data_IF_987492839796
#
_entry.id   IF_987492839796
#
_cell.length_a   1.000
_cell.length_b   1.000
_cell.length_c   1.000
_cell.angle_alpha   90.00
_cell.angle_beta   90.00
_cell.angle_gamma   90.00
#
_symmetry.space_group_name_H-M   'P 1'
#
loop_
_entity.id
_entity.type
_entity.pdbx_description
1 polymer ?
#
# COMPACT_ATOMS: atom_id res chain seq x y z
N UNK A 1 35.44 -1.21 7.53
CA UNK A 1 35.77 -1.14 5.85
C UNK A 1 34.42 -0.92 5.62
N UNK A 2 34.38 0.33 4.55
CA UNK A 2 33.25 0.98 4.15
C UNK A 2 33.03 0.02 2.68
N UNK A 3 32.05 -0.15 2.29
CA UNK A 3 31.06 -0.20 0.64
C UNK A 3 29.94 0.64 0.94
N UNK A 4 30.33 1.68 0.20
CA UNK A 4 29.18 2.96 0.06
C UNK A 4 29.02 2.27 -1.90
N UNK A 5 27.71 2.08 -2.15
CA UNK A 5 27.32 1.66 -3.31
C UNK A 5 26.86 3.00 -4.06
N UNK A 6 27.04 2.99 -5.17
CA UNK A 6 26.86 4.55 -5.87
C UNK A 6 25.42 4.99 -6.00
N UNK A 7 24.51 5.44 -5.47
CA UNK A 7 23.27 6.28 -5.88
C UNK A 7 23.18 7.55 -4.96
N UNK A 8 23.73 8.69 -5.53
CA UNK A 8 23.32 9.53 -4.91
C UNK A 8 23.44 10.43 -3.43
N UNK A 9 24.54 11.07 -3.53
CA UNK A 9 25.39 11.74 -2.35
C UNK A 9 24.30 12.64 -2.48
N UNK A 10 23.19 13.11 -1.87
CA UNK A 10 22.58 14.07 -1.61
C UNK A 10 23.31 14.34 0.37
N UNK A 11 24.02 15.83 0.12
CA UNK A 11 24.98 16.27 1.50
C UNK A 11 24.38 15.71 2.56
N UNK A 12 24.93 15.10 3.44
CA UNK A 12 24.70 14.62 4.71
C UNK A 12 24.15 15.99 5.73
N UNK A 13 24.38 17.02 5.31
CA UNK A 13 24.39 18.19 6.16
C UNK A 13 22.77 18.18 6.58
N UNK A 14 21.47 18.06 5.79
CA UNK A 14 20.40 18.29 6.38
C UNK A 14 20.21 17.51 7.21
N UNK A 15 20.73 16.22 7.41
CA UNK A 15 20.14 14.68 8.28
C UNK A 15 20.91 14.54 9.52
N UNK A 16 21.75 16.18 10.06
CA UNK A 16 22.31 16.12 11.15
C UNK A 16 21.78 16.19 12.09
N UNK A 17 20.61 17.02 12.40
CA UNK A 17 19.63 16.77 13.43
C UNK A 17 18.44 16.48 13.80
N UNK A 18 18.33 15.23 12.77
CA UNK A 18 17.55 14.18 12.28
C UNK A 18 17.80 13.00 12.47
N UNK A 19 18.81 12.79 12.45
CA UNK A 19 19.86 11.46 13.37
C UNK A 19 20.04 11.61 14.51
N UNK A 20 20.18 13.27 15.15
CA UNK A 20 20.06 13.02 16.47
C UNK A 20 18.66 13.32 17.14
N UNK A 21 17.62 13.53 16.00
CA UNK A 21 16.12 13.43 16.89
C UNK A 21 16.06 12.35 16.65
N UNK A 22 16.03 11.35 15.63
CA UNK A 22 15.46 9.64 15.50
C UNK A 22 16.68 9.07 16.80
N UNK A 23 17.90 9.20 16.78
CA UNK A 23 18.50 8.94 18.15
C UNK A 23 18.69 9.46 19.40
N UNK A 24 17.89 10.79 19.59
CA UNK A 24 17.45 11.08 21.03
C UNK A 24 15.98 10.72 21.47
N UNK A 25 15.02 10.68 20.51
CA UNK A 25 14.32 9.98 20.94
C UNK A 25 13.95 8.37 21.55
N UNK A 26 15.12 7.54 20.20
CA UNK A 26 15.28 5.92 20.76
C UNK A 26 16.74 5.91 21.63
N UNK A 27 17.14 7.17 22.31
CA UNK A 27 18.11 6.58 23.22
C UNK A 27 17.94 7.23 24.54
N UNK A 28 16.54 7.80 24.98
CA UNK A 28 16.15 7.47 26.35
C UNK A 28 15.99 5.53 26.71
N UNK A 29 16.75 5.12 27.21
CA UNK A 29 17.53 3.62 26.64
C UNK A 29 15.99 2.70 27.99
N UNK A 30 15.29 3.49 29.00
CA UNK A 30 14.74 2.97 30.02
C UNK A 30 13.63 2.97 28.91
N UNK A 31 13.14 3.48 28.22
CA UNK A 31 11.19 3.01 26.95
C UNK A 31 11.90 2.13 26.32
N UNK A 32 12.93 1.77 25.77
CA UNK A 32 13.31 0.59 24.67
C UNK A 32 13.49 -0.83 25.29
N UNK A 33 13.94 -0.52 26.55
CA UNK A 33 14.32 -1.55 27.47
C UNK A 33 12.64 -2.11 27.78
N UNK A 34 12.21 -1.46 28.16
CA UNK A 34 10.66 -1.59 28.82
C UNK A 34 9.61 -2.48 27.64
N UNK A 35 10.15 -1.79 25.95
CA UNK A 35 9.66 -2.22 25.02
C UNK A 35 9.73 -3.13 24.43
N UNK A 36 10.59 -4.29 24.35
CA UNK A 36 11.25 -5.04 24.39
C UNK A 36 11.14 -6.30 25.35
N UNK A 37 11.11 -5.70 26.63
CA UNK A 37 10.80 -6.72 27.91
C UNK A 37 9.22 -7.26 28.30
N UNK A 38 8.52 -5.96 27.47
CA UNK A 38 6.51 -6.33 27.19
C UNK A 38 6.60 -6.81 26.09
N UNK A 39 7.43 -7.11 24.87
CA UNK A 39 7.29 -7.78 23.90
C UNK A 39 7.59 -9.34 23.81
N UNK A 40 8.67 -9.57 25.04
CA UNK A 40 9.20 -10.51 25.29
C UNK A 40 8.66 -11.18 26.33
N UNK A 41 8.16 -10.84 27.57
CA UNK A 41 7.81 -11.27 28.53
C UNK A 41 6.17 -12.08 28.41
N UNK A 42 5.06 -11.80 26.91
CA UNK A 42 4.31 -12.76 26.98
C UNK A 42 5.03 -13.90 26.28
N UNK A 43 6.59 -14.48 26.26
CA UNK A 43 6.90 -15.63 25.96
C UNK A 43 7.90 -16.25 27.31
N UNK A 44 6.99 -16.48 28.77
CA UNK A 44 7.60 -17.39 29.84
C UNK A 44 9.02 -17.23 29.82
N UNK A 45 9.69 -16.41 30.10
CA UNK A 45 10.64 -16.61 31.26
C UNK A 45 11.39 -15.38 31.79
N UNK A 46 11.53 -15.32 33.31
CA UNK A 46 11.98 -14.18 34.18
C UNK A 46 13.47 -14.34 33.68
N UNK A 47 14.23 -13.10 33.39
CA UNK A 47 15.89 -12.40 33.59
C UNK A 47 15.51 -11.04 33.52
N UNK A 48 16.03 -10.52 34.36
CA UNK A 48 16.07 -8.92 34.45
C UNK A 48 17.67 -8.82 34.03
N UNK A 49 17.95 -8.23 32.54
CA UNK A 49 19.35 -7.93 32.09
C UNK A 49 18.99 -7.18 30.80
N UNK A 50 19.75 -6.10 31.24
CA UNK A 50 19.79 -5.50 29.95
C UNK A 50 20.08 -5.35 29.00
N UNK A 51 19.43 -5.70 27.94
CA UNK A 51 19.57 -6.09 26.27
C UNK A 51 19.92 -5.13 25.79
N UNK A 52 21.18 -4.87 25.29
CA UNK A 52 22.04 -4.15 23.98
C UNK A 52 21.33 -5.06 22.90
N UNK A 53 20.37 -4.40 22.44
CA UNK A 53 20.07 -5.04 20.89
C UNK A 53 21.47 -4.35 19.98
N UNK A 54 22.07 -4.96 19.40
CA UNK A 54 23.39 -4.80 17.82
C UNK A 54 21.91 -5.14 16.87
N UNK A 55 21.28 -4.15 16.76
CA UNK A 55 20.69 -4.01 15.29
C UNK A 55 21.89 -3.98 14.46
N UNK A 56 21.94 -4.57 13.62
CA UNK A 56 23.00 -4.48 12.82
C UNK A 56 22.97 -3.33 11.53
N UNK A 57 21.79 -2.74 11.12
CA UNK A 57 21.51 -2.21 10.24
C UNK A 57 19.92 -1.22 10.60
N UNK A 58 20.12 0.51 10.60
CA UNK A 58 18.72 1.15 10.51
C UNK A 58 18.75 1.65 9.33
N UNK A 59 17.44 1.42 8.47
CA UNK A 59 17.30 1.87 7.25
C UNK A 59 16.61 2.74 7.11
N UNK A 60 16.26 4.25 6.77
CA UNK A 60 14.95 4.94 6.28
C UNK A 60 14.52 4.67 4.56
N UNK A 61 13.54 3.56 5.26
CA UNK A 61 12.90 2.78 3.24
C UNK A 61 11.72 3.42 2.64
N UNK A 62 11.29 4.20 3.72
CA UNK A 62 9.88 5.16 3.33
C UNK A 62 9.71 6.56 2.64
N UNK A 63 8.85 6.80 2.04
CA UNK A 63 8.39 8.48 2.09
C UNK A 63 8.33 8.90 3.07
N UNK A 64 8.61 10.53 2.71
CA UNK A 64 8.43 11.02 4.34
C UNK A 64 7.10 11.72 3.79
N UNK A 65 6.11 11.59 4.77
CA UNK A 65 4.30 12.52 4.82
C UNK A 65 4.73 12.98 5.84
N UNK A 66 3.34 14.28 5.80
CA UNK A 66 2.74 14.59 6.61
C UNK A 66 3.39 14.19 8.36
N UNK A 67 3.68 15.31 9.02
CA UNK A 67 4.00 15.26 10.16
C UNK A 67 5.58 14.20 10.59
N UNK A 68 6.38 14.50 9.21
CA UNK A 68 7.79 13.39 9.54
C UNK A 68 7.40 12.20 9.74
N UNK A 69 6.33 11.14 9.40
CA UNK A 69 6.23 10.35 9.48
C UNK A 69 7.12 9.54 8.54
N UNK A 70 8.18 8.52 8.46
CA UNK A 70 8.93 8.00 7.13
C UNK A 70 8.43 6.55 8.10
N UNK A 71 8.15 5.50 7.12
CA UNK A 71 8.57 4.20 7.87
C UNK A 71 10.04 3.73 8.06
N UNK A 72 10.49 3.05 8.63
CA UNK A 72 11.76 2.88 9.32
C UNK A 72 11.67 1.07 9.15
N UNK A 73 12.81 0.79 8.39
CA UNK A 73 12.93 -0.87 8.86
C UNK A 73 14.63 -1.17 9.24
N UNK A 74 14.94 -1.81 10.83
CA UNK A 74 15.52 -2.17 10.79
C UNK A 74 15.76 -3.99 11.05
N UNK A 75 16.80 -4.55 11.52
CA UNK A 75 16.92 -5.84 11.52
C UNK A 75 17.41 -6.22 12.46
N UNK A 76 17.32 -7.10 13.60
CA UNK A 76 17.16 -8.29 14.57
C UNK A 76 17.49 -9.35 14.26
N UNK A 77 19.01 -10.05 14.76
CA UNK A 77 19.66 -10.68 13.82
C UNK A 77 19.01 -11.12 12.62
N UNK A 78 18.27 -12.23 12.22
CA UNK A 78 17.92 -12.80 10.85
C UNK A 78 16.72 -11.97 10.64
N UNK A 79 15.88 -11.42 11.04
CA UNK A 79 14.55 -10.83 11.12
C UNK A 79 14.55 -9.09 10.52
N UNK A 80 13.78 -8.80 9.58
CA UNK A 80 13.28 -7.41 9.29
C UNK A 80 12.29 -7.43 10.31
N UNK A 81 12.68 -5.84 10.22
CA UNK A 81 10.56 -5.29 10.89
C UNK A 81 11.22 -4.16 10.49
N UNK A 82 9.26 -3.51 10.01
CA UNK A 82 8.84 -2.47 9.51
C UNK A 82 8.78 -1.65 10.43
N UNK A 83 9.27 -0.49 11.06
CA UNK A 83 8.36 0.65 12.22
C UNK A 83 7.38 1.63 10.54
N UNK A 84 6.10 1.53 11.29
CA UNK A 84 5.28 2.03 10.42
C UNK A 84 4.32 2.87 11.13
N UNK A 85 4.03 4.11 10.76
CA UNK A 85 2.60 4.79 11.28
C UNK A 85 1.56 4.46 10.72
N UNK A 86 0.89 4.17 11.88
CA UNK A 86 -0.49 3.53 11.15
C UNK A 86 -1.60 4.37 11.80
N UNK A 87 -2.65 4.70 11.05
CA UNK A 87 -3.99 5.61 11.18
C UNK A 87 -4.84 5.32 10.18
N UNK A 88 -5.02 3.92 9.77
CA UNK A 88 -5.57 3.40 8.89
C UNK A 88 -6.61 2.48 9.12
N UNK A 89 -6.84 1.28 8.85
CA UNK A 89 -7.95 0.33 9.35
C UNK A 89 -6.96 -0.51 10.18
N UNK A 90 -7.59 -0.57 10.94
CA UNK A 90 -6.62 -1.68 12.17
C UNK A 90 -6.56 -3.15 11.66
N UNK A 91 -5.38 -3.65 11.41
CA UNK A 91 -4.65 -4.33 10.86
C UNK A 91 -5.12 -5.60 11.63
N UNK A 92 -5.29 -6.14 12.86
CA UNK A 92 -6.23 -7.01 13.69
C UNK A 92 -8.05 -7.38 13.01
N UNK A 93 -8.41 -6.62 12.42
CA UNK A 93 -9.91 -6.55 12.00
C UNK A 93 -9.73 -6.79 10.11
N UNK A 94 -8.58 -6.65 9.90
CA UNK A 94 -7.89 -6.86 8.05
C UNK A 94 -7.55 -8.24 8.61
N UNK A 95 -6.86 -8.74 9.54
CA UNK A 95 -6.61 -9.99 9.74
C UNK A 95 -7.52 -10.94 9.79
N UNK A 96 -8.86 -10.60 11.01
CA UNK A 96 -10.13 -11.64 10.82
C UNK A 96 -11.23 -11.69 9.34
N UNK A 97 -10.97 -10.39 8.79
CA UNK A 97 -11.47 -10.25 7.51
C UNK A 97 -11.31 -11.47 6.61
N UNK A 98 -9.50 -11.30 6.32
CA UNK A 98 -8.83 -12.29 5.59
C UNK A 98 -8.86 -13.44 5.91
N UNK A 99 -9.20 -14.17 7.33
CA UNK A 99 -9.29 -15.40 8.04
C UNK A 99 -10.87 -15.80 7.94
N UNK A 100 -11.89 -14.94 7.90
CA UNK A 100 -13.22 -15.39 7.89
C UNK A 100 -13.78 -15.27 6.26
N UNK A 101 -13.30 -14.72 5.22
CA UNK A 101 -13.17 -15.01 3.86
C UNK A 101 -12.58 -16.34 3.15
N UNK A 102 -12.04 -16.89 4.27
CA UNK A 102 -11.14 -17.79 4.16
C UNK A 102 -10.41 -17.78 2.95
N UNK A 103 -9.48 -16.58 2.14
CA UNK A 103 -8.50 -16.76 1.79
C UNK A 103 -7.03 -16.76 2.34
N UNK A 104 -6.41 -17.70 1.55
CA UNK A 104 -4.63 -17.89 2.37
C UNK A 104 -4.11 -16.89 2.62
N UNK A 105 -4.28 -15.84 2.64
CA UNK A 105 -3.29 -14.43 2.67
C UNK A 105 -3.30 -14.31 4.29
N UNK A 106 -1.85 -13.83 4.24
CA UNK A 106 -2.11 -13.27 5.74
C UNK A 106 -1.49 -11.78 6.12
N UNK A 107 -1.74 -10.93 7.03
CA UNK A 107 -1.14 -9.94 7.33
C UNK A 107 0.12 -10.12 8.38
N UNK A 108 0.97 -9.57 8.63
CA UNK A 108 2.60 -9.49 9.38
C UNK A 108 2.05 -9.60 10.99
N UNK A 109 2.70 -9.94 11.87
CA UNK A 109 2.43 -9.86 13.21
C UNK A 109 2.92 -8.56 13.38
N UNK A 110 1.78 -7.71 13.80
CA UNK A 110 2.07 -6.27 14.63
C UNK A 110 1.66 -5.74 16.04
N UNK A 111 2.41 -5.00 16.17
CA UNK A 111 2.45 -4.70 17.74
C UNK A 111 2.02 -3.12 18.28
N UNK A 112 1.27 -2.71 18.53
CA UNK A 112 1.27 -1.54 18.99
C UNK A 112 1.47 -1.35 20.12
N UNK A 113 2.12 -0.20 20.04
CA UNK A 113 3.26 0.72 20.86
C UNK A 113 3.01 1.80 21.77
N UNK A 114 2.35 2.44 20.67
CA UNK A 114 2.09 4.24 21.63
C UNK A 114 0.90 4.93 20.46
N UNK A 115 0.92 5.86 20.89
CA UNK A 115 0.22 6.41 20.17
C UNK A 115 0.20 8.26 20.34
N UNK A 116 -0.02 8.61 19.16
CA UNK A 116 0.48 10.41 19.25
C UNK A 116 -0.62 11.25 19.88
N UNK A 117 -0.31 12.39 19.69
CA UNK A 117 -1.32 13.23 20.69
C UNK A 117 -2.57 13.47 19.52
N UNK A 118 -2.34 13.21 18.49
CA UNK A 118 -2.94 13.23 17.27
C UNK A 118 -3.92 11.70 16.65
N UNK A 119 -3.86 10.61 17.79
CA UNK A 119 -5.02 9.47 17.56
C UNK A 119 -3.97 8.53 16.60
N UNK A 120 -2.78 8.84 16.03
CA UNK A 120 -1.77 7.88 15.16
C UNK A 120 -1.01 6.72 16.21
N UNK A 121 -1.50 5.27 15.62
CA UNK A 121 -0.84 4.40 16.43
C UNK A 121 0.41 4.25 16.06
N UNK A 122 1.57 3.86 16.79
CA UNK A 122 2.50 3.34 16.11
C UNK A 122 2.82 1.68 15.97
N UNK A 123 3.09 1.36 15.22
CA UNK A 123 3.32 -0.32 14.72
C UNK A 123 4.72 -0.44 14.41
N UNK A 124 4.99 -1.55 15.35
CA UNK A 124 6.31 -2.66 14.71
C UNK A 124 5.80 -4.09 13.78
N UNK A 125 6.18 -3.98 12.75
CA UNK A 125 5.46 -4.89 12.16
C UNK A 125 6.54 -6.05 12.21
N UNK A 126 6.66 -7.35 12.27
CA UNK A 126 7.56 -8.43 12.21
C UNK A 126 7.52 -8.44 11.12
N UNK A 127 8.32 -8.34 9.64
CA UNK A 127 8.38 -8.84 8.67
C UNK A 127 9.10 -10.18 8.42
N UNK A 128 8.96 -11.13 8.16
CA UNK A 128 9.37 -12.54 7.51
C UNK A 128 10.15 -12.73 6.54
N UNK A 129 11.70 -12.35 6.82
CA UNK A 129 13.21 -12.22 5.59
C UNK A 129 12.98 -13.89 5.53
N UNK A 130 12.25 -14.23 4.39
CA UNK A 130 12.64 -15.59 4.19
C UNK A 130 12.83 -15.23 2.51
N UNK A 131 14.12 -15.35 2.20
CA UNK A 131 14.33 -15.54 0.77
C UNK A 131 14.89 -17.03 0.84
N UNK A 132 13.73 -17.65 1.31
CA UNK A 132 14.46 -19.39 1.01
C UNK A 132 14.35 -19.94 -0.25
N UNK A 133 15.30 -20.58 -0.90
CA UNK A 133 15.22 -21.34 -2.39
C UNK A 133 13.57 -21.86 -2.70
N UNK A 134 13.21 -21.43 -3.68
CA UNK A 134 12.29 -22.34 -3.99
C UNK A 134 12.37 -23.85 -4.32
N UNK A 135 11.49 -24.73 -4.08
CA UNK A 135 11.42 -26.03 -4.85
C UNK A 135 9.82 -25.85 -5.50
N UNK A 136 10.10 -26.98 -6.70
CA UNK A 136 8.97 -27.04 -7.74
C UNK A 136 7.94 -26.85 -7.29
N UNK A 137 7.31 -27.93 -6.64
CA UNK A 137 6.14 -27.86 -5.80
C UNK A 137 5.70 -26.45 -4.97
N UNK A 138 6.68 -25.94 -4.70
CA UNK A 138 5.68 -24.66 -4.14
C UNK A 138 5.90 -23.28 -5.17
N UNK A 139 6.21 -23.62 -5.99
CA UNK A 139 6.48 -22.80 -6.78
C UNK A 139 4.28 -22.34 -7.02
N UNK A 140 4.02 -23.78 -7.65
CA UNK A 140 2.27 -24.33 -8.05
C UNK A 140 1.56 -23.82 -7.20
N UNK A 141 1.81 -23.94 -5.67
CA UNK A 141 1.36 -23.61 -4.66
C UNK A 141 1.34 -21.95 -4.39
N UNK A 142 2.88 -21.49 -4.76
CA UNK A 142 2.32 -19.76 -4.58
C UNK A 142 1.60 -18.99 -6.13
N UNK A 143 1.85 -19.62 -6.76
CA UNK A 143 0.56 -19.44 -8.61
C UNK A 143 -0.21 -19.46 -8.04
N UNK A 144 -0.95 -20.34 -7.03
CA UNK A 144 -2.39 -20.41 -7.11
C UNK A 144 -2.57 -18.99 -5.59
N UNK A 145 -1.82 -19.06 -4.37
CA UNK A 145 -1.98 -18.24 -3.59
C UNK A 145 -2.39 -16.74 -4.10
N UNK A 146 -1.30 -16.75 -4.96
CA UNK A 146 -1.14 -15.34 -5.85
C UNK A 146 -2.99 -15.09 -6.50
N UNK A 147 -2.95 -16.40 -7.26
CA UNK A 147 -4.83 -16.00 -7.66
C UNK A 147 -6.21 -15.92 -6.67
N UNK A 148 -5.97 -16.56 -5.88
CA UNK A 148 -6.58 -15.90 -5.01
C UNK A 148 -6.73 -14.70 -4.04
N UNK A 149 -5.70 -13.97 -3.73
CA UNK A 149 -4.84 -12.77 -3.83
C UNK A 149 -5.38 -11.75 -4.64
N UNK A 150 -5.35 -12.02 -5.52
CA UNK A 150 -6.12 -11.30 -6.57
C UNK A 150 -7.27 -10.90 -6.74
N UNK A 151 -8.04 -12.33 -6.56
CA UNK A 151 -9.87 -12.07 -6.13
C UNK A 151 -9.85 -11.01 -5.07
N UNK A 152 -9.15 -11.58 -4.10
CA UNK A 152 -9.75 -10.82 -2.88
C UNK A 152 -9.43 -9.26 -2.96
N UNK A 153 -8.55 -8.97 -3.76
CA UNK A 153 -7.68 -6.92 -3.88
C UNK A 153 -8.92 -7.11 -4.83
N UNK A 154 -9.13 -7.61 -5.97
CA UNK A 154 -10.19 -7.08 -6.87
C UNK A 154 -11.81 -6.39 -5.74
N UNK A 155 -12.21 -7.79 -5.52
CA UNK A 155 -13.72 -8.02 -4.95
C UNK A 155 -14.04 -6.81 -3.46
N UNK A 156 -12.08 -6.41 -2.91
CA UNK A 156 -12.15 -5.55 -2.18
C UNK A 156 -11.57 -4.13 -2.61
N UNK A 157 -11.66 -4.17 -3.99
CA UNK A 157 -11.17 -2.66 -4.54
C UNK A 157 -10.05 -2.17 -3.46
N UNK A 158 -9.18 -2.62 -3.73
CA UNK A 158 -7.79 -2.61 -3.08
C UNK A 158 -6.91 -2.10 -4.23
N UNK A 159 -6.30 -0.55 -4.19
CA UNK A 159 -5.15 -0.51 -4.77
C UNK A 159 -3.81 -0.01 -4.52
N UNK A 160 -2.87 0.48 -5.42
CA UNK A 160 -1.77 0.58 -5.29
C UNK A 160 -0.99 -0.92 -4.08
N UNK A 161 -1.38 -2.08 -4.92
CA UNK A 161 -0.89 -2.99 -4.38
C UNK A 161 0.18 -3.42 -5.13
N UNK A 162 1.64 -3.06 -4.91
CA UNK A 162 2.87 -3.11 -5.28
C UNK A 162 3.09 -4.92 -5.18
N UNK A 163 4.15 -5.22 -6.31
CA UNK A 163 4.92 -6.51 -5.81
C UNK A 163 5.52 -6.86 -4.68
N UNK A 164 6.26 -5.34 -4.27
CA UNK A 164 7.05 -4.89 -2.96
C UNK A 164 6.08 -5.07 -1.82
N UNK A 165 4.95 -5.16 -1.61
CA UNK A 165 4.22 -4.94 -0.78
C UNK A 165 3.92 -6.71 -0.42
N UNK A 166 4.32 -7.62 -1.05
CA UNK A 166 3.63 -8.91 -0.70
C UNK A 166 5.38 -9.69 -0.43
N UNK A 167 5.42 -10.88 0.28
CA UNK A 167 6.56 -11.50 0.60
C UNK A 167 5.70 -12.84 1.17
N UNK A 168 6.49 -14.09 0.47
CA UNK A 168 5.96 -15.09 0.47
C UNK A 168 7.29 -16.09 2.32
N UNK A 169 6.27 -16.64 3.16
CA UNK A 169 6.94 -17.41 4.11
C UNK A 169 6.46 -19.06 4.04
N UNK A 170 6.83 -19.81 3.81
CA UNK A 170 6.16 -21.17 4.10
C UNK A 170 5.15 -21.56 3.05
N UNK A 171 4.71 -21.52 3.74
CA UNK A 171 2.88 -21.68 2.64
C UNK A 171 2.32 -20.61 2.47
N UNK A 172 2.47 -19.62 2.91
CA UNK A 172 1.75 -18.73 3.31
C UNK A 172 1.93 -17.02 2.29
N UNK A 173 1.19 -16.21 1.76
CA UNK A 173 1.07 -15.24 1.03
C UNK A 173 0.70 -13.97 1.90
N UNK A 174 1.84 -12.85 2.52
CA UNK A 174 2.11 -11.92 3.29
C UNK A 174 2.02 -10.75 2.72
N UNK A 175 0.62 -10.11 3.07
CA UNK A 175 0.41 -8.73 2.72
C UNK A 175 0.78 -7.63 3.80
N UNK A 176 2.16 -6.97 3.27
CA UNK A 176 2.72 -6.14 3.97
C UNK A 176 2.13 -4.79 4.11
N UNK A 177 1.33 -4.17 3.26
CA UNK A 177 0.65 -3.02 3.53
C UNK A 177 -0.58 -3.12 3.14
N UNK A 178 -1.66 -2.92 3.72
CA UNK A 178 -3.03 -3.08 3.26
C UNK A 178 -3.51 -1.85 3.58
N UNK A 179 -3.41 -0.34 3.82
CA UNK A 179 -3.72 0.85 4.35
C UNK A 179 -4.80 1.21 3.02
N UNK A 180 -4.82 0.90 1.78
CA UNK A 180 -5.31 1.18 0.92
C UNK A 180 -6.31 0.10 0.37
N UNK A 181 -7.29 -0.52 1.16
CA UNK A 181 -8.37 -1.65 1.04
C UNK A 181 -9.58 -0.57 0.92
N UNK A 182 -10.10 -0.92 -0.19
CA UNK A 182 -11.56 -0.45 -0.46
C UNK A 182 -11.10 0.78 -0.94
N UNK A 183 -10.09 1.55 -0.99
CA UNK A 183 -9.45 2.93 -2.09
C UNK A 183 -10.51 2.89 -2.93
N UNK A 184 -10.55 1.82 -3.78
CA UNK A 184 -11.29 1.88 -5.42
C UNK A 184 -13.05 2.08 -5.43
N UNK A 185 -13.74 1.83 -4.41
CA UNK A 185 -15.08 2.22 -3.74
C UNK A 185 -15.03 3.78 -3.81
N UNK A 186 -14.20 4.65 -3.71
CA UNK A 186 -14.54 5.86 -3.30
C UNK A 186 -14.32 7.05 -4.28
N UNK A 187 -13.61 6.81 -5.43
CA UNK A 187 -13.56 7.74 -6.73
C UNK A 187 -14.48 7.57 -7.34
N UNK A 188 -15.58 6.79 -7.38
CA UNK A 188 -16.60 6.81 -8.53
C UNK A 188 -17.36 8.36 -9.04
N UNK A 189 -16.92 9.23 -9.24
CA UNK A 189 -17.52 10.14 -9.84
C UNK A 189 -16.83 11.14 -10.14
N UNK A 190 -15.58 11.08 -10.98
CA UNK A 190 -14.95 12.22 -11.95
C UNK A 190 -15.25 11.60 -13.07
N UNK A 191 -16.08 12.39 -13.61
CA UNK A 191 -16.53 12.21 -15.28
C UNK A 191 -15.53 13.48 -15.50
N UNK A 192 -14.86 13.30 -16.76
CA UNK A 192 -13.76 13.65 -17.47
C UNK A 192 -14.89 14.37 -18.48
N UNK A 193 -14.55 15.47 -18.70
CA UNK A 193 -15.58 16.22 -20.02
C UNK A 193 -15.41 16.27 -21.88
N UNK A 194 -14.38 15.56 -21.58
CA UNK A 194 -13.38 15.18 -23.22
C UNK A 194 -12.94 13.28 -23.31
N UNK A 195 -13.31 12.91 -22.33
CA UNK A 195 -13.05 11.32 -23.02
C UNK A 195 -14.50 10.67 -23.04
N UNK A 196 -14.66 10.05 -24.44
CA UNK A 196 -15.41 8.79 -24.66
C UNK A 196 -15.19 7.81 -24.43
N UNK A 197 -16.41 7.73 -23.50
CA UNK A 197 -16.48 6.14 -22.68
C UNK A 197 -15.43 5.60 -21.85
N UNK A 198 -14.05 5.89 -22.03
CA UNK A 198 -12.65 5.66 -21.11
C UNK A 198 -13.23 6.41 -19.91
N UNK A 199 -13.77 6.60 -19.33
CA UNK A 199 -13.93 7.26 -18.00
C UNK A 199 -13.14 5.99 -16.97
N UNK A 200 -12.46 6.52 -16.09
CA UNK A 200 -10.87 6.30 -15.01
C UNK A 200 -11.85 5.66 -14.13
N UNK A 201 -13.30 6.43 -13.62
CA UNK A 201 -13.69 6.37 -12.88
C UNK A 201 -15.35 6.45 -12.48
N UNK A 202 -15.99 6.31 -13.99
CA UNK A 202 -17.95 7.06 -14.37
C UNK A 202 -18.17 5.68 -14.95
N UNK A 203 -17.84 4.31 -14.67
CA UNK A 203 -18.70 3.07 -14.77
C UNK A 203 -19.38 2.62 -13.35
N UNK A 204 -20.43 2.02 -12.90
CA UNK A 204 -20.72 1.12 -11.62
C UNK A 204 -19.51 -0.11 -11.66
N UNK A 205 -18.74 -0.22 -12.91
CA UNK A 205 -17.56 -1.08 -12.44
C UNK A 205 -16.18 -0.75 -12.54
N UNK A 206 -15.83 -0.64 -11.70
CA UNK A 206 -13.85 -0.90 -11.16
C UNK A 206 -14.03 -1.50 -12.21
N UNK A 207 -13.30 -1.07 -13.23
CA UNK A 207 -12.94 -2.99 -14.11
C UNK A 207 -11.93 -3.08 -14.06
N UNK A 208 -11.62 -4.17 -14.62
CA UNK A 208 -10.76 -5.50 -13.69
C UNK A 208 -9.31 -4.16 -14.39
N UNK A 209 -8.98 -3.75 -15.51
CA UNK A 209 -8.04 -3.20 -16.06
C UNK A 209 -7.50 -1.83 -15.44
N UNK A 210 -8.26 -1.07 -14.46
CA UNK A 210 -8.37 0.09 -13.37
C UNK A 210 -7.32 -0.32 -12.37
N UNK A 211 -7.93 -1.85 -11.83
CA UNK A 211 -7.06 -2.40 -10.61
C UNK A 211 -5.83 -2.52 -11.05
N UNK A 212 -5.08 -3.17 -12.15
CA UNK A 212 -3.87 -3.43 -13.05
C UNK A 212 -3.26 -1.66 -13.18
N UNK A 213 -4.01 -1.31 -13.74
CA UNK A 213 -3.73 0.31 -14.13
C UNK A 213 -3.80 0.77 -13.01
N UNK A 214 -3.63 0.51 -11.51
CA UNK A 214 -3.44 1.93 -10.74
C UNK A 214 -2.13 1.03 -10.11
N UNK A 215 -1.77 -0.13 -10.13
CA UNK A 215 -0.68 -0.85 -10.03
C UNK A 215 0.70 -0.54 -11.40
N UNK A 216 -0.04 -0.18 -12.12
CA UNK A 216 1.06 0.56 -13.22
C UNK A 216 2.09 1.37 -12.59
N UNK A 217 3.77 1.35 -13.05
CA UNK A 217 4.68 2.05 -13.02
C UNK A 217 4.40 2.97 -14.18
N UNK A 218 3.93 3.94 -14.55
CA UNK A 218 3.79 4.29 -16.17
C UNK A 218 5.48 5.45 -15.95
N UNK A 219 6.36 5.02 -16.95
CA UNK A 219 7.56 5.54 -16.80
C UNK A 219 8.46 5.09 -17.84
N UNK A 220 7.95 4.59 -19.14
CA UNK A 220 9.03 4.55 -20.02
C UNK A 220 8.21 3.41 -21.01
N UNK A 221 8.39 4.40 -22.11
CA UNK A 221 7.66 3.84 -23.28
C UNK A 221 7.87 2.50 -24.64
N UNK A 222 8.38 1.95 -23.89
CA UNK A 222 8.92 1.20 -24.40
C UNK A 222 9.50 -0.13 -23.89
N UNK A 223 9.07 -0.67 -22.36
CA UNK A 223 9.38 -1.74 -21.20
C UNK A 223 7.83 -2.30 -20.52
N UNK A 224 7.82 -3.69 -20.97
CA UNK A 224 7.08 -4.29 -19.85
C UNK A 224 6.30 -3.92 -18.94
N UNK A 225 4.76 -3.69 -19.02
CA UNK A 225 3.67 -3.47 -17.78
C UNK A 225 4.20 -4.69 -16.83
N UNK A 226 4.48 -4.49 -15.80
CA UNK A 226 4.68 -5.12 -14.80
C UNK A 226 3.89 -5.38 -13.60
N UNK A 227 2.69 -5.34 -13.70
CA UNK A 227 1.74 -5.83 -12.38
C UNK A 227 2.52 -6.78 -11.51
N UNK A 228 1.90 -6.42 -10.29
CA UNK A 228 2.04 -7.53 -9.43
C UNK A 228 2.81 -9.20 -9.90
N UNK A 229 1.79 -9.46 -11.06
CA UNK A 229 1.37 -10.90 -11.18
C UNK A 229 2.59 -11.30 -12.27
N UNK A 230 2.39 -10.19 -13.33
CA UNK A 230 3.59 -10.40 -13.96
C UNK A 230 5.23 -10.28 -13.77
N UNK A 231 5.27 -9.32 -12.82
CA UNK A 231 6.71 -9.54 -12.31
C UNK A 231 6.91 -10.69 -11.29
N UNK A 232 5.88 -11.84 -11.01
CA UNK A 232 6.06 -12.52 -9.95
C UNK A 232 6.46 -13.77 -11.03
N UNK A 233 5.55 -14.03 -11.65
CA UNK A 233 5.31 -14.77 -13.04
C UNK A 233 7.16 -14.83 -13.50
N UNK A 234 7.40 -13.61 -13.97
CA UNK A 234 9.22 -13.90 -14.67
C UNK A 234 10.13 -13.92 -13.33
N UNK A 235 9.65 -13.93 -12.01
CA UNK A 235 10.46 -14.15 -11.49
C UNK A 235 10.67 -15.92 -11.53
N UNK A 236 9.69 -16.68 -11.88
CA UNK A 236 10.12 -17.76 -11.85
C UNK A 236 10.84 -18.74 -12.87
N UNK A 237 11.63 -19.48 -12.28
CA UNK A 237 12.40 -20.60 -13.31
C UNK A 237 11.76 -20.44 -14.29
N UNK A 238 13.00 -20.88 -15.31
CA UNK A 238 12.26 -20.70 -16.54
C UNK A 238 11.84 -21.99 -17.37
N UNK A 239 12.16 -23.15 -16.28
CA UNK A 239 11.84 -24.61 -16.66
C UNK A 239 10.66 -24.95 -16.62
N UNK A 240 9.46 -24.18 -15.95
CA UNK A 240 8.31 -24.80 -15.49
C UNK A 240 7.21 -24.16 -16.62
N UNK A 241 6.31 -25.38 -17.02
CA UNK A 241 5.23 -25.64 -17.84
C UNK A 241 4.15 -24.41 -17.60
N UNK A 242 4.65 -23.41 -18.44
CA UNK A 242 3.57 -22.29 -18.24
C UNK A 242 2.13 -22.40 -18.62
N UNK A 243 1.38 -23.40 -18.64
CA UNK A 243 0.22 -24.12 -18.75
C UNK A 243 -0.08 -24.31 -17.49
N UNK A 244 1.00 -24.99 -16.56
CA UNK A 244 0.32 -25.73 -14.76
C UNK A 244 0.95 -24.06 -14.42
N UNK A 245 1.37 -23.49 -14.54
CA UNK A 245 1.37 -21.99 -14.06
C UNK A 245 0.21 -21.09 -13.91
N UNK A 246 -0.56 -21.34 -15.59
CA UNK A 246 -2.18 -20.72 -15.68
C UNK A 246 -2.93 -21.12 -15.21
N UNK A 247 -3.04 -22.70 -15.29
CA UNK A 247 -3.96 -23.54 -14.73
C UNK A 247 -4.02 -23.60 -13.32
N UNK A 248 -2.75 -23.31 -12.19
CA UNK A 248 -2.23 -23.02 -10.76
C UNK A 248 -3.13 -21.99 -10.35
N UNK A 249 -2.83 -20.75 -11.04
CA UNK A 249 -3.61 -19.93 -10.98
C UNK A 249 -4.72 -19.45 -11.06
N UNK A 250 -5.39 -20.09 -12.22
CA UNK A 250 -6.99 -20.15 -12.31
C UNK A 250 -7.55 -20.87 -11.34
N UNK A 251 -7.28 -21.67 -10.75
CA UNK A 251 -7.72 -22.56 -9.44
C UNK A 251 -7.31 -21.90 -8.27
N UNK A 252 -6.54 -20.65 -8.21
CA UNK A 252 -6.52 -20.02 -7.14
C UNK A 252 -7.51 -18.86 -7.30
N UNK A 253 -7.98 -18.16 -8.33
CA UNK A 253 -9.11 -17.27 -8.76
C UNK A 253 -10.32 -17.85 -8.69
N UNK A 254 -10.51 -19.24 -8.87
CA UNK A 254 -11.84 -19.82 -8.46
C UNK A 254 -11.84 -20.14 -7.02
N UNK A 255 -10.87 -20.50 -6.85
CA UNK A 255 -10.89 -20.41 -5.19
C UNK A 255 -11.41 -19.04 -4.40
N UNK A 256 -11.01 -18.72 -4.52
CA UNK A 256 -11.09 -17.19 -3.85
C UNK A 256 -12.00 -16.46 -4.34
N UNK A 257 -12.85 -16.83 -5.40
CA UNK A 257 -14.05 -16.30 -6.17
C UNK A 257 -14.98 -17.26 -4.80
N UNK A 258 -14.73 -18.54 -5.10
CA UNK A 258 -16.18 -18.84 -4.21
C UNK A 258 -15.65 -18.74 -2.81
N UNK A 259 -14.52 -18.30 -2.33
CA UNK A 259 -14.32 -17.63 -0.53
C UNK A 259 -15.40 -16.50 -0.59
N UNK A 260 -14.59 -15.54 -1.48
CA UNK A 260 -15.94 -14.19 -1.59
C UNK A 260 -17.28 -14.36 -1.13
N UNK A 261 -17.49 -15.21 -2.48
CA UNK A 261 -19.14 -15.46 -2.72
C UNK A 261 -19.71 -15.69 -1.36
N UNK A 262 -19.41 -17.13 -0.15
CA UNK A 262 -19.66 -17.36 0.33
C UNK A 262 -19.63 -16.65 1.83
N UNK A 263 -18.63 -15.66 1.75
CA UNK A 263 -18.93 -14.92 2.95
C UNK A 263 -19.26 -13.94 2.78
N UNK A 264 -19.98 -12.88 1.71
CA UNK A 264 -20.44 -11.73 1.30
C UNK A 264 -21.44 -11.21 2.14
N UNK A 265 -21.66 -11.98 3.05
CA UNK A 265 -22.54 -11.42 4.36
C UNK A 265 -21.87 -10.84 5.61
N UNK A 266 -21.02 -11.90 5.32
CA UNK A 266 -19.86 -11.24 6.42
C UNK A 266 -18.75 -10.03 6.31
N UNK A 267 -18.43 -9.77 4.56
CA UNK A 267 -17.93 -9.18 4.21
C UNK A 267 -18.75 -7.64 4.45
N UNK A 268 -19.81 -7.61 3.91
CA UNK A 268 -21.16 -6.93 4.36
C UNK A 268 -20.65 -6.08 5.88
N UNK A 269 -21.19 -6.97 6.20
CA UNK A 269 -21.35 -6.65 7.91
C UNK A 269 -19.87 -6.03 8.44
N UNK A 270 -19.05 -6.48 8.26
CA UNK A 270 -17.31 -6.03 8.50
C UNK A 270 -17.50 -4.89 8.37
N UNK A 271 -18.06 -4.28 6.67
CA UNK A 271 -17.75 -3.09 6.48
C UNK A 271 -18.62 -1.89 7.09
N UNK A 272 -19.45 -2.47 7.88
CA UNK A 272 -20.17 -1.31 8.38
C UNK A 272 -20.23 -1.13 9.82
N UNK A 273 -19.15 -2.28 10.53
CA UNK A 273 -18.47 -1.88 11.90
C UNK A 273 -17.28 -1.64 11.35
N UNK A 274 -16.26 -1.23 10.50
CA UNK A 274 -15.29 -1.06 10.25
C UNK A 274 -14.77 0.48 10.06
N UNK A 275 -13.83 0.97 11.03
CA UNK A 275 -13.54 2.63 10.45
C UNK A 275 -12.91 2.70 9.06
N UNK A 276 -13.71 2.28 7.61
CA UNK A 276 -13.37 2.57 6.80
C UNK A 276 -12.90 3.75 6.15
N UNK A 277 -13.61 4.68 6.92
CA UNK A 277 -13.11 6.20 6.26
C UNK A 277 -11.52 7.04 6.66
N UNK A 278 -10.66 5.43 7.30
CA UNK A 278 -9.34 5.87 7.45
C UNK A 278 -8.61 5.26 6.49
N UNK A 279 -9.32 4.29 5.80
CA UNK A 279 -8.71 3.72 4.50
C UNK A 279 -7.19 4.92 3.58
N UNK A 280 -6.51 4.78 3.33
CA UNK A 280 -5.47 5.49 2.37
C UNK A 280 -6.12 6.03 1.23
N UNK A 281 -6.11 6.69 0.54
CA UNK A 281 -6.34 7.24 -1.04
C UNK A 281 -4.98 7.84 -1.71
N UNK A 282 -4.55 7.47 -2.60
CA UNK A 282 -3.73 7.61 -3.52
C UNK A 282 -4.21 8.32 -4.76
N UNK A 283 -4.16 9.83 -4.55
CA UNK A 283 -5.53 10.26 -5.75
C UNK A 283 -4.20 10.85 -6.84
N UNK A 284 -2.76 10.79 -6.38
CA UNK A 284 -1.82 10.73 -7.59
C UNK A 284 -0.57 9.91 -7.19
N UNK A 285 0.48 9.61 -8.14
CA UNK A 285 1.22 8.75 -8.09
C UNK A 285 2.19 9.29 -7.28
N UNK A 286 3.07 8.19 -5.96
CA UNK A 286 4.31 9.03 -5.30
C UNK A 286 5.02 9.83 -6.24
N UNK A 287 5.69 8.63 -7.48
CA UNK A 287 6.68 9.56 -8.48
C UNK A 287 6.44 10.95 -9.44
N UNK A 288 5.07 11.06 -9.14
CA UNK A 288 4.93 12.61 -9.57
C UNK A 288 4.90 13.76 -8.43
N UNK A 289 4.52 13.22 -7.17
CA UNK A 289 5.09 14.47 -6.31
C UNK A 289 6.61 14.43 -6.12
N UNK A 290 7.57 13.56 -6.11
CA UNK A 290 8.88 13.44 -5.89
C UNK A 290 9.33 14.50 -7.21
N UNK A 291 8.57 14.12 -8.32
CA UNK A 291 9.82 15.20 -9.92
C UNK A 291 8.93 16.47 -8.67
N UNK A 292 7.50 16.48 -8.85
CA UNK A 292 7.50 18.03 -7.75
C UNK A 292 8.08 18.62 -7.05
N UNK A 293 8.97 17.81 -5.76
CA UNK A 293 9.44 17.96 -4.89
C UNK A 293 10.72 18.40 -5.68
N UNK A 294 11.44 18.06 -6.51
CA UNK A 294 12.74 17.99 -6.58
C UNK A 294 12.86 19.47 -7.49
N UNK A 295 11.73 19.69 -8.66
CA UNK A 295 11.44 20.83 -9.29
C UNK A 295 11.40 22.08 -8.17
N UNK A 296 10.46 22.23 -6.86
CA UNK A 296 10.51 23.25 -5.82
C UNK A 296 11.68 23.37 -5.51
N UNK A 297 12.52 22.49 -4.67
CA UNK A 297 13.17 22.08 -4.21
C UNK A 297 14.65 22.39 -4.73
N UNK A 298 14.75 22.66 -5.82
CA UNK A 298 15.65 22.89 -7.00
C UNK A 298 15.51 24.52 -7.36
N UNK A 299 15.09 25.35 -6.97
CA UNK A 299 14.84 26.63 -6.68
C UNK A 299 15.92 27.86 -6.58
N UNK A 300 15.89 28.45 -6.45
CA UNK A 300 17.41 29.53 -6.23
C UNK A 300 17.09 30.19 -4.85
N UNK A 301 15.59 30.47 -4.72
CA UNK A 301 15.32 31.07 -3.97
C UNK A 301 13.48 31.16 -3.40
N UNK A 302 12.95 31.28 -2.03
CA UNK A 302 11.36 31.11 -2.14
C UNK A 302 10.26 31.44 -2.95
N UNK A 303 10.28 32.77 -3.58
CA UNK A 303 9.90 33.53 -4.52
C UNK A 303 9.94 32.75 -5.99
N UNK A 304 10.72 32.42 -6.51
CA UNK A 304 11.01 31.00 -7.21
C UNK A 304 9.86 29.86 -7.33
N UNK A 305 10.18 29.34 -6.13
CA UNK A 305 9.83 28.28 -5.20
C UNK A 305 8.09 28.40 -5.45
N UNK A 306 7.63 30.00 -5.15
CA UNK A 306 6.26 30.06 -4.93
C UNK A 306 5.47 30.29 -6.37
N UNK A 307 6.41 31.04 -7.44
CA UNK A 307 6.18 31.40 -8.69
C UNK A 307 6.02 29.82 -9.65
N UNK A 308 6.91 28.64 -9.24
CA UNK A 308 6.64 27.36 -9.83
C UNK A 308 5.69 26.66 -9.46
N UNK A 309 5.68 26.79 -7.68
CA UNK A 309 4.14 25.80 -7.56
C UNK A 309 2.93 26.37 -8.14
N UNK A 310 2.94 27.72 -8.04
CA UNK A 310 1.52 28.20 -8.52
C UNK A 310 1.71 27.65 -9.93
N UNK A 311 2.62 27.86 -11.06
CA UNK A 311 2.30 27.07 -11.70
C UNK A 311 1.94 25.23 -12.07
N UNK A 312 2.42 24.83 -11.17
CA UNK A 312 1.87 23.37 -10.86
C UNK A 312 0.37 23.09 -10.63
N UNK A 313 0.02 23.94 -9.14
CA UNK A 313 -1.05 24.02 -8.68
C UNK A 313 -2.80 24.10 -9.88
N UNK A 314 -2.36 25.45 -10.78
CA UNK A 314 -2.92 24.99 -12.07
C UNK A 314 -3.20 23.86 -12.58
N UNK A 315 -1.84 23.41 -12.56
CA UNK A 315 -2.00 22.23 -13.70
C UNK A 315 -2.47 20.94 -13.13
N UNK A 316 -2.44 21.19 -11.42
CA UNK A 316 -3.02 19.67 -10.59
C UNK A 316 -4.54 19.68 -10.99
N UNK A 317 -5.30 20.64 -10.59
CA UNK A 317 -6.58 20.72 -10.44
C UNK A 317 -7.07 21.41 -11.94
N UNK A 318 -7.07 21.52 -12.73
CA UNK A 318 -6.98 21.88 -14.01
C UNK A 318 -7.20 20.58 -15.21
N UNK A 319 -7.81 19.52 -14.84
CA UNK A 319 -8.26 18.83 -15.04
C UNK A 319 -9.00 18.54 -16.36
N UNK A 320 -9.33 19.57 -17.21
CA UNK A 320 -10.68 19.25 -18.12
C UNK A 320 -12.11 18.81 -17.48
N UNK A 321 -12.53 19.62 -15.87
CA UNK A 321 -13.38 19.26 -15.18
C UNK A 321 -14.11 20.57 -15.00
N UNK A 322 -15.21 19.86 -15.60
CA UNK A 322 -16.35 21.86 -15.60
C UNK A 322 -17.40 21.79 -14.46
N UNK A 323 -17.47 20.86 -13.83
CA UNK A 323 -18.18 21.00 -12.50
C UNK A 323 -17.69 21.55 -11.26
N UNK A 324 -18.26 22.66 -11.47
CA UNK A 324 -17.56 23.79 -10.05
C UNK A 324 -17.56 23.29 -8.73
N UNK A 325 -18.61 22.56 -8.89
CA UNK A 325 -18.44 21.66 -7.30
C UNK A 325 -17.30 20.83 -7.24
N UNK A 326 -17.18 19.62 -8.80
CA UNK A 326 -16.06 18.98 -8.77
C UNK A 326 -14.50 19.96 -8.60
N UNK A 327 -14.36 21.25 -8.90
CA UNK A 327 -13.07 21.76 -9.32
C UNK A 327 -12.75 22.23 -8.40
N UNK A 328 -13.82 22.98 -7.34
CA UNK A 328 -13.71 23.70 -5.48
C UNK A 328 -13.03 22.34 -4.65
N UNK A 329 -13.56 21.32 -5.11
CA UNK A 329 -12.96 20.48 -4.15
C UNK A 329 -11.70 20.07 -4.76
N UNK A 330 -11.20 19.68 -6.09
CA UNK A 330 -10.21 19.26 -6.55
C UNK A 330 -9.24 20.62 -6.13
N UNK A 331 -9.40 22.03 -5.91
CA UNK A 331 -8.74 23.12 -6.16
C UNK A 331 -8.41 22.88 -4.24
N UNK A 332 -9.21 22.37 -3.69
CA UNK A 332 -9.04 22.64 -2.13
C UNK A 332 -7.81 21.36 -1.49
N UNK A 333 -7.58 19.96 -2.60
CA UNK A 333 -6.77 19.13 -2.42
C UNK A 333 -5.57 19.58 -2.74
N UNK A 334 -5.57 20.13 -4.13
CA UNK A 334 -4.31 20.48 -4.84
C UNK A 334 -3.82 21.74 -3.84
N UNK A 335 -4.56 22.46 -3.20
CA UNK A 335 -3.94 23.58 -2.12
C UNK A 335 -3.16 22.67 -1.17
N UNK A 336 -3.71 21.84 -0.24
CA UNK A 336 -2.68 20.84 0.23
C UNK A 336 -1.55 20.00 0.25
N UNK A 337 -1.95 19.49 -1.21
CA UNK A 337 -0.71 19.24 -1.85
C UNK A 337 0.33 20.01 -2.32
N UNK A 338 0.27 20.88 -2.61
CA UNK A 338 0.99 22.04 -2.61
C UNK A 338 2.03 22.70 -1.53
N UNK A 339 1.06 23.01 -0.76
CA UNK A 339 1.41 23.44 0.85
C UNK A 339 2.53 22.05 1.38
N UNK A 340 1.99 21.17 0.91
CA UNK A 340 3.38 19.93 1.61
C UNK A 340 4.40 19.49 0.78
N UNK A 341 4.61 19.83 -0.46
CA UNK A 341 5.45 19.23 -1.49
C UNK A 341 6.59 20.75 -1.43
N UNK A 342 5.96 21.82 -1.20
CA UNK A 342 6.74 23.19 -0.61
C UNK A 342 8.03 22.74 0.14
N UNK A 343 7.06 22.32 1.41
CA UNK A 343 7.75 21.28 2.38
C UNK A 343 8.83 20.24 2.54
N UNK A 344 8.93 20.14 0.71
CA UNK A 344 9.57 18.50 0.42
C UNK A 344 8.53 16.97 1.27
N UNK A 345 7.61 17.29 1.82
CA UNK A 345 6.62 16.37 2.06
C UNK A 345 5.42 15.45 1.22
N UNK A 346 5.36 14.31 1.03
CA UNK A 346 4.50 13.80 -0.12
C UNK A 346 3.49 13.93 0.19
N UNK A 347 2.00 14.27 -0.14
CA UNK A 347 0.58 14.46 0.59
C UNK A 347 0.74 12.90 0.61
N UNK A 348 -0.46 12.82 1.76
CA UNK A 348 -1.09 11.35 2.13
C UNK A 348 -2.56 11.79 2.55
N UNK A 349 -3.60 11.15 2.13
CA UNK A 349 -4.62 10.91 2.07
C UNK A 349 -5.19 9.88 2.64
N UNK A 350 -6.42 10.15 3.77
CA UNK A 350 -7.52 9.25 3.68
C UNK A 350 -8.91 9.88 3.27
N UNK A 351 -9.40 8.90 3.29
CA UNK A 351 -11.21 9.07 2.82
C UNK A 351 -11.49 10.85 3.70
N UNK A 352 -11.76 10.23 4.97
CA UNK A 352 -12.16 11.51 5.87
C UNK A 352 -11.66 12.54 5.77
N UNK A 353 -10.35 12.72 5.05
CA UNK A 353 -9.59 13.75 4.92
C UNK A 353 -9.66 14.40 3.82
N UNK A 354 -10.56 14.16 2.89
CA UNK A 354 -11.18 14.55 1.17
C UNK A 354 -12.35 15.55 1.42
N UNK A 355 -12.37 16.15 1.01
CA UNK A 355 -13.64 16.99 1.10
C UNK A 355 -14.53 16.42 -0.60
N UNK A 356 -14.42 15.25 -0.83
CA UNK A 356 -15.36 14.62 -1.18
C UNK A 356 -16.67 14.02 -0.50
N UNK A 357 -17.70 13.95 -0.98
CA UNK A 357 -19.17 12.95 -0.55
C UNK A 357 -18.55 11.96 -0.17
N UNK A 358 -18.14 11.62 0.91
CA UNK A 358 -18.20 10.19 1.48
C UNK A 358 -19.30 8.84 1.16
N UNK A 359 -19.09 8.60 0.31
CA UNK A 359 -20.39 7.26 0.17
C UNK A 359 -20.07 6.71 1.88
N UNK A 360 -21.79 6.30 2.22
CA UNK A 360 -21.90 5.94 3.47
C UNK A 360 -21.53 4.28 3.01
N UNK A 361 -21.03 4.08 4.03
CA UNK A 361 -20.56 2.54 4.55
C UNK A 361 -21.18 1.60 3.69
N UNK A 362 -22.84 1.74 4.07
CA UNK A 362 -23.55 0.60 3.35
C UNK A 362 -23.69 1.00 1.84
N UNK A 363 -23.61 1.71 1.19
CA UNK A 363 -23.35 2.28 0.00
C UNK A 363 -21.96 1.41 -0.35
N UNK A 364 -21.17 1.58 0.34
CA UNK A 364 -19.69 0.90 -0.19
C UNK A 364 -20.30 -0.50 0.38
N UNK A 365 -20.56 -0.92 1.43
CA UNK A 365 -20.67 -2.75 1.34
C UNK A 365 -21.48 -2.95 0.30
N UNK A 366 -22.60 -2.31 0.25
CA UNK A 366 -23.29 -3.12 -1.19
C UNK A 366 -22.88 -3.39 -2.14
N UNK A 367 -21.89 -1.92 -2.82
CA UNK A 367 -20.81 -2.21 -4.10
C UNK A 367 -20.49 -3.19 -3.76
N UNK A 368 -19.22 -3.70 -3.03
CA UNK A 368 -18.58 -5.03 -2.90
C UNK A 368 -19.27 -6.27 -2.88
N UNK A 369 -20.57 -6.56 -2.37
CA UNK A 369 -21.66 -7.54 -2.29
C UNK A 369 -22.30 -7.16 -4.00
N UNK A 370 -22.78 -6.81 -4.72
CA UNK A 370 -22.92 -6.55 -5.97
C UNK A 370 -22.10 -6.76 -6.78
N UNK A 371 -19.91 -6.11 -6.52
CA UNK A 371 -19.44 -6.82 -7.25
C UNK A 371 -19.63 -8.25 -7.38
N UNK A 372 -19.42 -8.85 -5.87
CA UNK A 372 -18.94 -10.26 -5.67
C UNK A 372 -20.33 -11.17 -7.03
N UNK A 373 -21.80 -10.76 -6.61
CA UNK A 373 -22.73 -11.05 -7.24
C UNK A 373 -22.38 -11.00 -9.06
N UNK A 374 -21.84 -9.72 -8.95
CA UNK A 374 -21.62 -9.39 -10.67
C UNK A 374 -20.75 -10.20 -11.26
N UNK A 375 -19.79 -10.93 -10.45
CA UNK A 375 -18.09 -11.07 -10.95
C UNK A 375 -18.35 -12.58 -11.55
N UNK A 376 -18.56 -12.61 -12.95
CA UNK A 376 -18.60 -14.00 -13.26
C UNK A 376 -16.89 -14.61 -13.23
N UNK A 377 -16.95 -15.63 -12.34
CA UNK A 377 -15.75 -16.46 -12.44
C UNK A 377 -14.69 -16.76 -13.60
N UNK A 378 -15.55 -16.93 -14.54
CA UNK A 378 -14.84 -17.62 -16.34
C UNK A 378 -14.64 -16.02 -16.84
N UNK A 379 -15.13 -15.18 -16.28
CA UNK A 379 -14.88 -13.81 -17.46
C UNK A 379 -13.17 -13.40 -16.83
N UNK A 380 -13.53 -13.41 -15.35
CA UNK A 380 -11.95 -13.04 -14.16
C UNK A 380 -10.88 -13.74 -14.77
N UNK A 381 -11.12 -14.85 -15.15
CA UNK A 381 -9.86 -15.85 -15.80
C UNK A 381 -9.73 -15.29 -17.42
N UNK A 382 -10.64 -15.32 -17.77
CA UNK A 382 -10.28 -14.27 -18.84
C UNK A 382 -10.37 -13.60 -19.13
N UNK A 383 -10.22 -12.50 -18.04
CA UNK A 383 -9.37 -11.32 -18.00
C UNK A 383 -8.73 -11.46 -17.77
N UNK A 384 -8.02 -12.26 -16.82
CA UNK A 384 -6.73 -12.57 -15.96
C UNK A 384 -5.93 -12.96 -16.95
N UNK A 385 -5.90 -14.09 -18.15
CA UNK A 385 -5.38 -13.93 -19.49
C UNK A 385 -4.82 -13.34 -20.71
N UNK A 386 -5.57 -12.06 -20.84
CA UNK A 386 -5.53 -11.38 -20.99
C UNK A 386 -4.32 -10.26 -20.83
N UNK A 387 -4.01 -9.98 -19.44
CA UNK A 387 -2.78 -9.47 -18.68
C UNK A 387 -1.77 -10.11 -18.66
N UNK A 388 -1.92 -11.33 -18.49
CA UNK A 388 -0.53 -12.43 -18.38
C UNK A 388 -0.44 -12.91 -20.10
N UNK A 389 1.32 -11.82 -19.80
CA UNK A 389 1.35 -12.53 -21.33
C UNK A 389 2.88 -13.47 -21.46
N UNK A 390 2.10 -15.01 -20.84
CA UNK A 390 2.71 -15.82 -20.79
C UNK A 390 2.12 -16.43 -22.58
#
# INVERSE_FOLDING_TARGET
MVLLSPFYSIDVLILKPYFLCITSYFMNSECLDELFAKAINKTKSTVSNHFIINASSICITGDIHQDYKATTSFFIRDAKYFHKWHNTINESLISELISSVGVNIKTPLSYSYGCSSAGDTWLIQKALVSNKSIYLPDILHRCFLIGQAFVFFYILGTTDCHKDNFVFSDDSLFWLDSETLLSAYYFKNLKLINQPEDNFFSNNDFNLSELLKTNRREGTSNTEDLSLFNSFIRSLPAEIDNAKILESMHDGIAFGYKCCFNSQSFIFDWILCTDIESTRVIIRATRIYEQIIKFLLDSKNEIERDFRAEKIFKSMYNLGISEEGVLSKLRQISTIEINLLKQGLIPKFRIKDLPLEIKNKYSIAKNVVNRINSTNCSKLIQNFNKIINI
#
